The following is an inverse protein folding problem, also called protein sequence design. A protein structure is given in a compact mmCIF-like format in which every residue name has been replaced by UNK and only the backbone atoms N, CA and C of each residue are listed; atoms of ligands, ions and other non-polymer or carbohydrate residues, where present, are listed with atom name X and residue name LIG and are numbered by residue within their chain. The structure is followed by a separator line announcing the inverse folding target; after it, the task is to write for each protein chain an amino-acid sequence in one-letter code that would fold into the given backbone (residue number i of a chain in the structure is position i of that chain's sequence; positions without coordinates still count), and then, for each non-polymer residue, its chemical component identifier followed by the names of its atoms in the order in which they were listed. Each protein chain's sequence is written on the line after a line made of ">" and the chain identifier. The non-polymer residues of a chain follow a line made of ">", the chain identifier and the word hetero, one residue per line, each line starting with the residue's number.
data_IF_520820039951
#
_entry.id   IF_520820039951
#
_cell.length_a   1.000
_cell.length_b   1.000
_cell.length_c   1.000
_cell.angle_alpha   90.00
_cell.angle_beta   90.00
_cell.angle_gamma   90.00
#
_symmetry.space_group_name_H-M   'P 1'
#
loop_
_entity.id
_entity.type
_entity.pdbx_description
1 polymer ?
#
# COMPACT_ATOMS: atom_id res chain seq x y z
N UNK A 1 68.93 38.38 -22.24
CA UNK A 1 68.78 36.69 -21.50
C UNK A 1 67.05 36.96 -20.68
N UNK A 2 66.67 36.69 -21.75
CA UNK A 2 64.89 36.87 -20.38
C UNK A 2 64.84 35.27 -20.00
N UNK A 3 64.30 35.95 -18.63
CA UNK A 3 63.84 34.32 -17.85
C UNK A 3 62.59 34.03 -18.06
N UNK A 4 61.85 32.81 -19.01
CA UNK A 4 60.56 32.58 -19.29
C UNK A 4 60.15 31.69 -17.87
N UNK A 5 59.25 32.37 -17.44
CA UNK A 5 58.45 31.90 -15.89
C UNK A 5 57.80 30.84 -16.54
N UNK A 6 58.24 29.66 -15.69
CA UNK A 6 57.25 28.31 -16.57
C UNK A 6 55.77 28.38 -15.25
N UNK A 7 54.63 28.57 -16.23
CA UNK A 7 53.41 28.80 -15.57
C UNK A 7 53.05 27.25 -15.02
N UNK A 8 52.91 26.69 -13.92
CA UNK A 8 52.07 25.65 -13.48
C UNK A 8 51.40 25.52 -13.72
N UNK A 9 50.64 24.36 -13.88
CA UNK A 9 49.28 23.71 -13.66
C UNK A 9 48.46 24.05 -12.47
N UNK A 10 49.03 24.03 -11.45
CA UNK A 10 48.32 24.35 -10.11
C UNK A 10 48.22 26.14 -10.01
N UNK A 11 49.28 26.95 -10.83
CA UNK A 11 49.04 28.33 -10.60
C UNK A 11 47.97 28.94 -11.25
N UNK A 12 47.09 27.92 -12.66
CA UNK A 12 46.29 28.36 -14.19
C UNK A 12 45.58 28.07 -13.17
N UNK A 13 45.09 26.86 -12.43
CA UNK A 13 44.00 26.32 -11.40
C UNK A 13 43.46 27.34 -10.55
N UNK A 14 44.32 27.99 -9.74
CA UNK A 14 44.36 28.82 -8.42
C UNK A 14 43.78 30.20 -9.48
N UNK A 15 44.36 30.79 -10.61
CA UNK A 15 43.68 31.68 -11.40
C UNK A 15 41.89 31.64 -11.64
N UNK A 16 41.77 30.50 -11.96
CA UNK A 16 40.83 30.24 -13.07
C UNK A 16 39.26 30.35 -11.25
N UNK A 17 40.17 29.70 -10.35
CA UNK A 17 38.91 29.68 -9.25
C UNK A 17 38.99 31.25 -8.69
N UNK A 18 40.50 32.33 -9.05
CA UNK A 18 40.36 33.40 -8.16
C UNK A 18 39.09 34.32 -9.07
N UNK A 19 39.42 34.33 -10.79
CA UNK A 19 38.94 34.85 -11.51
C UNK A 19 36.84 34.31 -11.51
N UNK A 20 36.51 33.56 -11.31
CA UNK A 20 35.23 32.86 -11.25
C UNK A 20 34.54 33.45 -9.77
N UNK A 21 35.50 33.18 -8.40
CA UNK A 21 35.07 33.89 -7.06
C UNK A 21 35.01 35.25 -7.54
N UNK A 22 35.63 35.56 -8.26
CA UNK A 22 35.51 37.57 -8.38
C UNK A 22 34.52 37.60 -9.56
N UNK A 23 34.33 36.98 -10.69
CA UNK A 23 33.14 36.83 -11.09
C UNK A 23 31.44 36.96 -10.71
N UNK A 24 31.39 35.93 -9.74
CA UNK A 24 30.69 35.86 -8.74
C UNK A 24 30.31 36.69 -8.22
N UNK A 25 30.83 37.52 -7.38
CA UNK A 25 31.11 38.14 -6.27
C UNK A 25 30.55 39.69 -6.96
N UNK A 26 31.24 40.08 -7.88
CA UNK A 26 30.61 41.03 -8.69
C UNK A 26 29.42 41.23 -9.18
N UNK A 27 28.72 39.87 -9.96
CA UNK A 27 27.29 39.47 -9.97
C UNK A 27 26.51 39.75 -8.71
N UNK A 28 27.01 39.20 -7.21
CA UNK A 28 25.90 39.47 -6.39
C UNK A 28 25.89 40.98 -6.08
N UNK A 29 26.98 41.54 -6.29
CA UNK A 29 27.33 42.99 -5.63
C UNK A 29 25.92 43.89 -6.78
N UNK A 30 26.02 43.31 -8.29
CA UNK A 30 25.50 44.29 -9.36
C UNK A 30 23.73 43.84 -8.93
N UNK A 31 23.60 43.05 -8.51
CA UNK A 31 22.38 42.65 -8.48
C UNK A 31 21.63 41.76 -6.39
N UNK A 32 22.43 42.29 -5.72
CA UNK A 32 22.05 42.18 -4.59
C UNK A 32 20.93 42.09 -4.08
N UNK A 33 19.85 43.25 -4.20
CA UNK A 33 18.67 43.39 -4.26
C UNK A 33 17.97 42.20 -4.71
N UNK A 34 18.14 41.73 -5.60
CA UNK A 34 17.78 40.48 -6.59
C UNK A 34 17.68 39.25 -5.97
N UNK A 35 19.27 39.24 -5.49
CA UNK A 35 19.41 37.73 -4.52
C UNK A 35 19.24 37.76 -3.45
N UNK A 36 18.63 38.89 -2.58
CA UNK A 36 18.19 39.31 -1.27
C UNK A 36 17.04 38.49 -1.21
N UNK A 37 16.18 38.97 -2.41
CA UNK A 37 14.88 39.09 -2.69
C UNK A 37 14.73 37.51 -3.01
N UNK A 38 15.47 36.99 -3.73
CA UNK A 38 15.73 35.29 -4.62
C UNK A 38 15.82 34.80 -2.88
N UNK A 39 16.94 35.14 -2.11
CA UNK A 39 16.70 34.25 -1.03
C UNK A 39 15.60 33.88 0.42
N UNK A 40 15.23 34.87 0.39
CA UNK A 40 13.94 35.60 0.96
C UNK A 40 12.72 34.96 0.92
N UNK A 41 12.37 34.53 -0.50
CA UNK A 41 11.30 33.69 -1.00
C UNK A 41 12.05 32.18 -0.70
N UNK A 42 13.05 31.90 -0.84
CA UNK A 42 13.26 30.32 -0.53
C UNK A 42 13.29 30.15 0.96
N UNK A 43 13.34 30.91 1.99
CA UNK A 43 13.37 30.52 3.35
C UNK A 43 11.99 30.97 3.26
N UNK A 44 11.18 31.61 3.13
CA UNK A 44 9.67 31.58 3.09
C UNK A 44 9.31 30.12 2.21
N UNK A 45 9.13 29.79 1.35
CA UNK A 45 9.09 28.45 0.94
C UNK A 45 9.49 27.31 2.13
N UNK A 46 11.13 27.41 2.62
CA UNK A 46 11.51 26.42 3.23
C UNK A 46 10.41 26.38 4.87
N UNK A 47 10.28 27.51 5.11
CA UNK A 47 9.22 28.06 6.29
C UNK A 47 8.17 27.36 6.17
N UNK A 48 7.13 27.76 5.16
CA UNK A 48 5.57 26.87 5.22
C UNK A 48 5.85 25.67 4.73
N UNK A 49 6.83 25.18 3.77
CA UNK A 49 7.26 23.46 3.95
C UNK A 49 7.31 22.96 5.34
N UNK A 50 8.07 23.59 6.09
CA UNK A 50 8.18 23.35 7.51
C UNK A 50 7.22 23.16 8.38
N UNK A 51 6.18 24.05 8.24
CA UNK A 51 4.76 24.09 8.79
C UNK A 51 4.19 22.91 8.71
N UNK A 52 3.78 22.80 7.14
CA UNK A 52 2.91 21.84 6.48
C UNK A 52 3.11 20.47 7.43
N UNK A 53 4.57 20.31 7.39
CA UNK A 53 4.83 19.25 7.37
C UNK A 53 5.24 18.73 8.95
N UNK A 54 5.19 19.58 9.91
CA UNK A 54 5.36 19.98 11.36
C UNK A 54 3.79 19.41 11.28
N UNK A 55 2.80 20.11 11.17
CA UNK A 55 1.38 19.99 11.52
C UNK A 55 0.40 18.72 10.83
N UNK A 56 1.09 18.23 9.64
CA UNK A 56 0.90 16.85 9.42
C UNK A 56 0.96 15.84 10.16
N UNK A 57 2.78 15.69 10.51
CA UNK A 57 3.14 15.27 11.94
C UNK A 57 2.02 15.21 13.51
N UNK A 58 2.33 16.13 13.71
CA UNK A 58 1.08 16.26 14.50
C UNK A 58 -0.43 15.89 14.62
N UNK A 59 -1.21 16.01 13.42
CA UNK A 59 -2.25 15.23 12.99
C UNK A 59 -1.90 13.52 12.98
N UNK A 60 -1.16 13.19 12.05
CA UNK A 60 -1.04 12.07 12.08
C UNK A 60 -0.96 11.02 13.66
N UNK A 61 0.25 11.94 14.30
CA UNK A 61 0.45 11.25 15.99
C UNK A 61 -1.25 11.31 16.47
N UNK A 62 -1.70 12.69 16.69
CA UNK A 62 -3.58 12.27 17.09
C UNK A 62 -4.35 11.29 16.35
N UNK A 63 -4.29 11.14 15.42
CA UNK A 63 -5.37 10.32 14.40
C UNK A 63 -4.67 8.18 15.05
N UNK A 64 -3.50 8.40 15.23
CA UNK A 64 -2.78 7.68 15.58
C UNK A 64 -3.36 6.76 17.10
N UNK A 65 -3.43 7.66 17.88
CA UNK A 65 -4.13 7.55 19.32
C UNK A 65 -5.64 7.39 18.97
N UNK A 66 -6.11 7.57 18.36
CA UNK A 66 -8.00 7.67 18.40
C UNK A 66 -7.62 6.25 17.66
N UNK A 67 -7.12 6.04 16.60
CA UNK A 67 -6.68 4.75 15.97
C UNK A 67 -6.55 3.59 16.88
N UNK A 68 -5.55 3.82 17.82
CA UNK A 68 -5.21 2.93 19.01
C UNK A 68 -6.63 2.44 19.84
N UNK A 69 -7.45 3.37 19.88
CA UNK A 69 -8.44 3.51 20.81
C UNK A 69 -9.56 2.48 20.69
N UNK A 70 -9.86 2.83 19.08
CA UNK A 70 -10.79 1.95 18.05
C UNK A 70 -10.47 0.68 17.95
N UNK A 71 -8.87 0.19 17.61
CA UNK A 71 -8.40 -1.26 17.92
C UNK A 71 -8.26 -1.49 19.37
N UNK A 72 -8.63 -1.00 20.05
CA UNK A 72 -8.50 -1.48 21.54
C UNK A 72 -9.95 -2.12 22.12
N UNK A 73 -11.02 -1.43 21.48
CA UNK A 73 -12.18 -1.28 21.46
C UNK A 73 -12.90 -2.71 20.67
N UNK A 74 -12.13 -2.76 19.99
CA UNK A 74 -12.31 -3.92 18.64
C UNK A 74 -11.75 -5.29 19.15
N UNK A 75 -10.61 -5.33 19.58
CA UNK A 75 -9.99 -6.02 20.15
C UNK A 75 -10.55 -7.09 21.38
N UNK A 76 -11.32 -6.32 22.28
CA UNK A 76 -12.25 -6.21 23.92
C UNK A 76 -13.83 -6.90 22.64
N UNK A 77 -13.70 -7.30 21.69
CA UNK A 77 -14.93 -7.61 21.63
C UNK A 77 -16.50 -6.55 21.15
N UNK A 78 -15.78 -5.14 21.37
CA UNK A 78 -16.74 -4.35 21.41
C UNK A 78 -17.04 -3.68 19.65
N UNK A 79 -17.57 -4.67 18.96
CA UNK A 79 -17.99 -3.97 17.48
C UNK A 79 -18.43 -2.51 17.00
N UNK A 80 -19.22 -2.48 18.18
CA UNK A 80 -20.40 -1.36 17.53
C UNK A 80 -19.48 -0.10 17.91
N UNK A 81 -18.90 -0.24 18.86
CA UNK A 81 -18.05 1.35 19.65
C UNK A 81 -17.30 1.04 18.97
N UNK A 82 -16.18 -0.04 18.59
CA UNK A 82 -15.07 -0.15 17.59
C UNK A 82 -15.63 0.72 16.06
N UNK A 83 -16.65 0.56 15.47
CA UNK A 83 -17.14 1.24 13.89
C UNK A 83 -17.27 2.62 14.39
N UNK A 84 -18.10 3.10 15.44
CA UNK A 84 -18.42 4.59 15.45
C UNK A 84 -16.74 4.95 15.48
N UNK A 85 -15.81 4.47 16.42
CA UNK A 85 -14.35 5.33 16.92
C UNK A 85 -13.83 4.88 15.69
N UNK A 86 -13.80 3.88 14.59
CA UNK A 86 -12.99 3.62 13.43
C UNK A 86 -13.66 5.15 12.42
N UNK A 87 -14.72 4.86 12.20
CA UNK A 87 -15.53 6.00 11.27
C UNK A 87 -15.26 8.16 12.14
N UNK A 88 -14.76 7.42 13.60
CA UNK A 88 -14.70 9.09 14.32
C UNK A 88 -13.24 9.31 13.30
N UNK A 89 -12.19 8.36 13.31
CA UNK A 89 -11.16 8.39 12.87
C UNK A 89 -10.77 9.30 11.44
N UNK A 90 -11.73 8.54 10.92
CA UNK A 90 -12.10 8.71 9.18
C UNK A 90 -12.52 10.20 8.68
N UNK A 91 -13.12 10.79 9.95
CA UNK A 91 -13.59 12.04 9.57
C UNK A 91 -12.92 12.90 10.33
N UNK A 92 -12.68 12.87 11.61
CA UNK A 92 -11.59 13.79 11.79
C UNK A 92 -10.14 14.01 11.53
N UNK A 93 -9.53 12.77 10.81
CA UNK A 93 -8.21 12.95 10.17
C UNK A 93 -8.07 12.66 8.73
N UNK A 94 -9.13 13.51 7.97
CA UNK A 94 -9.06 12.53 6.60
C UNK A 94 -7.22 12.97 5.60
N UNK A 95 -6.98 11.37 4.95
CA UNK A 95 -5.89 11.55 4.22
C UNK A 95 -4.40 11.26 5.12
N UNK A 96 -4.45 10.96 6.61
CA UNK A 96 -3.58 10.32 7.55
C UNK A 96 -2.91 9.39 7.14
N UNK A 97 -2.65 8.42 7.70
CA UNK A 97 -2.28 7.15 7.26
C UNK A 97 -2.96 5.99 8.68
N UNK A 98 -3.11 6.75 9.19
CA UNK A 98 -4.35 6.18 10.52
C UNK A 98 -5.69 6.08 9.81
N UNK A 99 -6.09 7.47 9.28
CA UNK A 99 -7.37 7.32 8.70
C UNK A 99 -7.52 6.42 7.71
N UNK A 100 -6.61 5.93 6.93
CA UNK A 100 -6.73 4.70 5.66
C UNK A 100 -6.81 3.27 6.75
N UNK A 101 -5.70 3.01 7.92
CA UNK A 101 -5.89 1.84 8.61
C UNK A 101 -7.37 2.27 9.05
N UNK A 102 -8.05 3.17 9.84
CA UNK A 102 -9.24 3.27 10.23
C UNK A 102 -10.38 2.47 9.06
N UNK A 103 -10.46 2.88 7.85
CA UNK A 103 -11.03 2.36 6.86
C UNK A 103 -10.73 1.12 6.39
N UNK A 104 -9.69 0.30 6.44
CA UNK A 104 -9.76 -0.50 5.89
C UNK A 104 -9.86 -1.89 7.70
N UNK A 105 -9.91 -1.59 8.68
CA UNK A 105 -10.23 -2.06 9.51
C UNK A 105 -12.00 -1.72 9.82
N UNK A 106 -12.22 -0.98 9.67
CA UNK A 106 -13.72 -0.65 9.54
C UNK A 106 -14.51 -1.31 8.68
N UNK A 107 -14.00 -1.58 7.48
CA UNK A 107 -14.31 -2.52 6.71
C UNK A 107 -14.32 -3.93 7.39
N UNK A 108 -13.40 -4.62 7.75
CA UNK A 108 -13.43 -5.49 8.44
C UNK A 108 -14.56 -5.91 10.24
N UNK A 109 -14.23 -4.95 10.35
CA UNK A 109 -15.80 -4.94 11.68
C UNK A 109 -17.05 -4.98 10.86
N UNK A 110 -17.28 -4.26 10.11
CA UNK A 110 -18.87 -4.15 9.30
C UNK A 110 -18.98 -5.68 8.84
N UNK A 111 -17.54 -6.28 8.13
CA UNK A 111 -18.16 -7.80 7.84
C UNK A 111 -18.32 -8.56 8.36
N UNK A 112 -17.66 -8.53 9.72
CA UNK A 112 -18.02 -9.30 10.93
C UNK A 112 -19.12 -9.20 11.48
N UNK A 113 -20.00 -8.02 11.32
CA UNK A 113 -21.63 -7.70 11.40
C UNK A 113 -22.56 -8.10 10.88
N UNK A 114 -21.66 -8.70 9.70
CA UNK A 114 -22.50 -9.08 8.41
C UNK A 114 -22.87 -7.86 7.40
N UNK A 115 -22.35 -7.12 7.64
CA UNK A 115 -23.08 -5.55 6.89
C UNK A 115 -21.95 -5.66 5.81
N UNK A 116 -22.57 -6.34 4.64
CA UNK A 116 -21.44 -6.90 3.63
C UNK A 116 -21.24 -5.82 2.46
N UNK A 117 -22.33 -4.61 2.36
CA UNK A 117 -22.36 -3.75 1.26
C UNK A 117 -21.49 -2.44 2.17
N UNK A 118 -21.48 -1.80 3.20
CA UNK A 118 -20.52 -1.10 3.30
C UNK A 118 -19.06 -1.20 3.88
N UNK A 119 -19.12 -2.95 4.31
CA UNK A 119 -17.83 -3.47 4.35
C UNK A 119 -17.26 -3.33 2.67
N UNK A 120 -17.95 -3.68 2.00
CA UNK A 120 -17.55 -3.78 0.55
C UNK A 120 -16.86 -2.14 -0.01
N UNK A 121 -17.86 -1.03 0.15
CA UNK A 121 -17.53 0.25 0.22
C UNK A 121 -16.23 0.67 0.74
N UNK A 122 -15.84 0.45 2.51
CA UNK A 122 -14.68 0.43 3.03
C UNK A 122 -13.59 0.15 2.10
N UNK A 123 -13.38 -1.24 2.09
CA UNK A 123 -12.41 -2.11 1.30
C UNK A 123 -11.89 -1.05 0.16
N UNK A 124 -12.93 -1.06 -0.71
CA UNK A 124 -12.77 -0.33 -1.85
C UNK A 124 -12.58 1.07 -1.81
N UNK A 125 -12.99 1.67 -0.77
CA UNK A 125 -12.72 3.65 -0.52
C UNK A 125 -10.70 3.29 -0.04
N UNK A 126 -10.68 2.37 0.49
CA UNK A 126 -9.39 2.27 1.07
C UNK A 126 -8.37 1.94 0.21
N UNK A 127 -8.61 0.88 -1.28
CA UNK A 127 -8.17 0.53 -2.15
C UNK A 127 -7.54 2.00 -3.16
N UNK A 128 -8.89 2.55 -3.26
CA UNK A 128 -8.85 3.35 -4.61
C UNK A 128 -7.85 4.66 -4.01
N UNK A 129 -8.10 4.73 -2.90
CA UNK A 129 -7.21 5.75 -2.14
C UNK A 129 -5.63 5.69 -2.01
N UNK A 130 -5.30 4.39 -0.85
CA UNK A 130 -3.95 3.76 -0.62
C UNK A 130 -3.69 2.94 -1.67
N UNK A 131 -4.29 2.65 -2.46
CA UNK A 131 -3.75 1.26 -3.30
C UNK A 131 -3.78 -0.18 -2.81
N UNK A 132 -3.33 -0.82 -3.35
CA UNK A 132 -3.54 -2.33 -2.99
C UNK A 132 -1.81 -3.21 -2.67
N UNK A 133 -0.62 -2.03 -2.77
CA UNK A 133 0.57 -2.78 -2.31
C UNK A 133 0.48 -2.36 -0.57
N UNK A 134 1.54 -3.45 -0.15
CA UNK A 134 1.29 -3.57 1.88
C UNK A 134 0.75 -4.21 2.29
N UNK A 135 0.90 -4.11 3.57
CA UNK A 135 -0.26 -4.79 4.51
C UNK A 135 -1.97 -5.14 4.16
N UNK A 136 -1.86 -3.22 4.53
CA UNK A 136 -3.19 -3.46 4.79
C UNK A 136 -4.29 -3.64 3.29
N UNK A 137 -3.27 -2.88 2.35
CA UNK A 137 -3.90 -3.71 0.72
C UNK A 137 -3.88 -4.95 0.75
N UNK A 138 -3.60 -5.57 1.02
CA UNK A 138 -3.48 -7.02 1.03
C UNK A 138 -4.48 -7.20 2.25
N UNK A 139 -4.81 -6.71 2.79
CA UNK A 139 -6.03 -6.96 4.22
C UNK A 139 -7.14 -6.57 3.46
N UNK A 140 -7.54 -5.22 2.72
CA UNK A 140 -8.42 -4.59 2.02
C UNK A 140 -8.54 -5.48 0.79
N UNK A 141 -7.86 -5.92 -0.12
CA UNK A 141 -8.27 -7.02 -1.00
C UNK A 141 -8.92 -8.37 -0.71
N UNK A 142 -8.40 -8.58 0.17
CA UNK A 142 -8.74 -10.09 1.18
C UNK A 142 -9.95 -9.55 1.70
N UNK A 143 -10.39 -8.45 2.43
CA UNK A 143 -11.50 -8.29 2.71
C UNK A 143 -12.67 -8.38 1.67
N UNK A 144 -12.42 -7.55 0.74
CA UNK A 144 -13.60 -7.64 -0.81
C UNK A 144 -13.11 -8.80 -1.21
N UNK A 145 -12.47 -9.71 -1.19
CA UNK A 145 -12.51 -11.11 -1.64
C UNK A 145 -13.63 -11.94 -0.91
N UNK A 146 -13.59 -11.83 0.29
CA UNK A 146 -14.50 -12.19 1.24
C UNK A 146 -16.14 -11.95 1.34
N UNK A 147 -16.03 -10.52 0.61
CA UNK A 147 -17.51 -9.99 1.41
C UNK A 147 -17.96 -10.44 -0.53
N UNK A 148 -17.08 -10.41 -1.37
CA UNK A 148 -17.79 -11.10 -2.52
C UNK A 148 -18.15 -12.52 -2.60
N UNK A 149 -17.45 -13.62 -2.27
CA UNK A 149 -17.92 -14.45 -1.54
C UNK A 149 -19.22 -14.79 -1.02
N UNK A 150 -19.61 -14.24 0.36
CA UNK A 150 -20.69 -13.91 1.05
C UNK A 150 -21.86 -13.48 -0.54
N UNK A 151 -21.38 -12.91 -1.27
CA UNK A 151 -22.47 -12.40 -2.03
C UNK A 151 -22.74 -13.41 -3.26
N UNK A 152 -21.89 -14.33 -2.87
CA UNK A 152 -22.01 -15.27 -4.32
C UNK A 152 -21.60 -15.07 -5.54
N UNK A 153 -20.59 -13.87 -5.05
CA UNK A 153 -19.89 -13.27 -6.53
C UNK A 153 -18.57 -14.24 -6.49
N UNK A 154 -18.72 -15.78 -7.26
CA UNK A 154 -17.49 -16.37 -6.35
C UNK A 154 -16.37 -16.33 -7.58
N UNK A 155 -16.48 -15.99 -8.88
CA UNK A 155 -15.54 -15.56 -9.68
C UNK A 155 -14.68 -14.56 -9.61
N UNK A 156 -15.72 -13.35 -9.38
CA UNK A 156 -14.68 -11.94 -8.80
C UNK A 156 -14.34 -12.20 -7.84
N UNK A 157 -14.47 -12.86 -6.71
CA UNK A 157 -13.76 -13.57 -5.50
C UNK A 157 -12.18 -14.05 -5.53
N UNK A 158 -12.85 -15.22 -6.53
CA UNK A 158 -11.59 -15.83 -6.88
C UNK A 158 -10.14 -15.23 -7.53
N UNK A 159 -10.71 -14.56 -8.34
CA UNK A 159 -9.44 -13.44 -9.45
C UNK A 159 -9.07 -12.87 -8.22
N UNK A 160 -9.80 -12.15 -7.42
CA UNK A 160 -8.78 -11.84 -6.44
C UNK A 160 -8.14 -12.36 -5.53
N UNK A 161 -8.38 -13.62 -5.14
CA UNK A 161 -7.30 -14.46 -4.47
C UNK A 161 -6.33 -15.06 -5.38
N UNK A 162 -6.82 -15.25 -6.68
CA UNK A 162 -5.24 -15.79 -7.29
C UNK A 162 -4.20 -13.95 -7.78
N UNK A 163 -5.05 -13.21 -7.40
CA UNK A 163 -3.90 -11.96 -7.60
C UNK A 163 -3.24 -11.65 -6.25
N UNK A 164 -3.63 -12.32 -5.27
CA UNK A 164 -3.11 -12.16 -4.01
C UNK A 164 -2.40 -13.63 -3.54
N UNK A 165 -2.66 -14.44 -4.18
CA UNK A 165 -1.62 -15.22 -4.23
C UNK A 165 -0.18 -15.25 -5.39
N UNK A 166 0.01 -14.39 -6.65
CA UNK A 166 0.53 -14.12 -7.31
C UNK A 166 1.53 -13.25 -6.43
N UNK A 167 1.12 -12.33 -5.80
CA UNK A 167 1.49 -11.38 -4.88
C UNK A 167 2.73 -11.90 -3.45
N UNK A 168 2.42 -12.93 -3.48
CA UNK A 168 2.94 -13.92 -2.27
C UNK A 168 3.73 -15.33 -2.51
N UNK A 169 4.34 -15.18 -3.49
CA UNK A 169 5.02 -15.95 -4.13
C UNK A 169 6.43 -16.45 -2.85
N UNK A 170 6.36 -15.76 -2.47
CA UNK A 170 7.74 -15.65 -1.62
C UNK A 170 7.45 -16.36 -0.20
N UNK A 171 6.20 -16.63 -0.39
CA UNK A 171 5.89 -16.52 0.94
C UNK A 171 4.75 -18.39 0.85
N UNK A 172 5.15 -19.52 0.77
CA UNK A 172 4.68 -20.83 0.05
C UNK A 172 3.46 -20.73 0.78
N UNK A 173 3.49 -20.92 1.76
CA UNK A 173 2.00 -21.10 2.98
C UNK A 173 0.83 -20.44 2.49
N UNK A 174 1.36 -19.04 2.43
CA UNK A 174 0.48 -17.74 2.04
C UNK A 174 -0.10 -18.26 0.87
N UNK A 175 0.58 -18.33 -0.09
CA UNK A 175 0.47 -18.54 -1.50
C UNK A 175 -0.60 -19.73 -1.82
N UNK A 176 -0.26 -20.88 -1.29
CA UNK A 176 -0.91 -22.19 -1.28
C UNK A 176 -2.37 -21.75 -0.85
N UNK A 177 -2.45 -21.15 0.60
CA UNK A 177 -3.87 -20.38 1.25
C UNK A 177 -4.23 -19.80 0.28
N UNK A 178 -3.99 -18.66 -0.47
CA UNK A 178 -4.72 -17.98 -1.37
C UNK A 178 -5.05 -18.63 -2.65
N UNK A 179 -4.46 -19.62 -3.55
CA UNK A 179 -5.00 -20.61 -4.33
C UNK A 179 -6.36 -21.57 -3.75
N UNK A 180 -6.13 -21.86 -2.61
CA UNK A 180 -7.05 -22.94 -1.62
C UNK A 180 -8.64 -21.91 -1.72
N UNK A 181 -8.46 -20.62 -1.27
CA UNK A 181 -9.66 -19.97 -1.61
C UNK A 181 -9.98 -19.56 -2.69
N UNK A 182 -9.11 -19.02 -3.94
CA UNK A 182 -9.41 -19.51 -5.27
C UNK A 182 -10.50 -20.42 -5.27
N UNK A 183 -9.59 -21.74 -4.93
CA UNK A 183 -9.88 -22.95 -5.76
C UNK A 183 -11.29 -23.59 -5.71
N UNK A 184 -11.83 -23.03 -4.07
CA UNK A 184 -13.04 -23.06 -3.22
C UNK A 184 -14.35 -22.49 -4.05
N UNK A 185 -13.44 -21.37 -4.41
CA UNK A 185 -14.73 -19.97 -5.11
C UNK A 185 -14.77 -20.71 -6.65
N UNK A 186 -13.66 -20.92 -7.13
CA UNK A 186 -13.70 -21.74 -8.81
C UNK A 186 -14.73 -22.99 -8.91
N UNK A 187 -14.52 -23.71 -7.57
CA UNK A 187 -15.82 -24.83 -7.59
C UNK A 187 -17.12 -24.31 -7.04
N UNK A 188 -17.07 -23.35 -6.18
CA UNK A 188 -18.21 -22.62 -6.30
C UNK A 188 -19.09 -22.05 -7.17
N UNK A 189 -18.53 -21.68 -8.15
CA UNK A 189 -18.97 -21.01 -9.27
C UNK A 189 -19.41 -22.21 -10.92
N UNK A 190 -18.87 -23.52 -10.14
CA UNK A 190 -18.91 -24.28 -11.20
C UNK A 190 -17.69 -24.15 -12.35
N UNK A 191 -16.98 -23.43 -12.05
CA UNK A 191 -16.07 -23.09 -13.26
C UNK A 191 -14.72 -24.34 -13.25
N UNK A 192 -15.19 -25.66 -13.84
CA UNK A 192 -14.84 -26.61 -13.20
C UNK A 192 -12.84 -26.68 -14.50
N UNK A 193 -12.82 -26.04 -15.29
CA UNK A 193 -11.67 -25.46 -16.29
C UNK A 193 -10.64 -24.95 -15.04
N UNK A 194 -11.25 -23.80 -14.40
CA UNK A 194 -10.18 -23.35 -13.21
C UNK A 194 -10.09 -23.92 -12.17
N UNK A 195 -11.00 -24.68 -11.98
CA UNK A 195 -10.96 -25.53 -10.59
C UNK A 195 -9.85 -26.69 -11.02
N UNK A 196 -9.60 -27.39 -12.04
CA UNK A 196 -8.41 -28.20 -12.80
C UNK A 196 -7.17 -27.85 -13.14
N UNK A 197 -7.03 -25.90 -13.04
CA UNK A 197 -6.24 -25.39 -13.61
C UNK A 197 -5.24 -25.36 -12.18
N UNK A 198 -6.13 -24.48 -11.20
CA UNK A 198 -5.70 -24.21 -9.71
C UNK A 198 -5.14 -25.73 -8.96
N UNK A 199 -6.42 -26.88 -8.84
CA UNK A 199 -5.72 -27.79 -7.94
C UNK A 199 -4.56 -28.42 -8.98
N UNK A 200 -4.59 -28.27 -10.18
CA UNK A 200 -2.79 -28.90 -10.32
C UNK A 200 -1.69 -28.31 -9.99
N UNK A 201 -1.94 -26.87 -9.99
CA UNK A 201 -1.05 -25.72 -9.35
C UNK A 201 -0.61 -26.30 -7.89
N UNK A 202 -1.84 -26.40 -7.07
CA UNK A 202 -1.63 -26.28 -5.58
C UNK A 202 -0.83 -27.75 -5.33
N UNK A 203 -1.58 -28.83 -6.30
CA UNK A 203 -0.48 -30.38 -6.13
C UNK A 203 0.67 -30.00 -6.46
N UNK A 204 1.15 -29.45 -7.39
CA UNK A 204 2.37 -30.21 -8.34
C UNK A 204 3.43 -29.11 -7.03
N UNK A 205 3.12 -27.69 -6.88
CA UNK A 205 3.80 -26.80 -6.59
C UNK A 205 3.86 -26.51 -5.24
N UNK A 206 2.78 -27.13 -4.47
CA UNK A 206 2.16 -26.84 -2.90
C UNK A 206 2.06 -28.67 -2.25
N UNK A 207 2.56 -29.45 -2.65
CA UNK A 207 2.10 -30.96 -2.17
C UNK A 207 2.06 -30.86 -0.72
N UNK A 208 2.90 -30.28 0.12
CA UNK A 208 2.94 -30.65 1.22
C UNK A 208 2.46 -29.79 2.32
N UNK A 209 0.94 -28.96 1.56
CA UNK A 209 0.65 -27.81 2.44
C UNK A 209 -1.29 -28.82 2.67
N UNK A 210 -1.73 -27.85 3.50
CA UNK A 210 -2.91 -28.50 3.94
C UNK A 210 -3.78 -28.17 2.67
N UNK A 211 -3.98 -27.82 1.78
CA UNK A 211 -4.69 -27.41 0.94
C UNK A 211 -4.67 -28.56 -0.59
N UNK A 212 -2.91 -29.12 -0.25
CA UNK A 212 -3.06 -30.25 -1.17
C UNK A 212 -3.85 -31.45 -1.15
N UNK A 213 -4.69 -31.22 -0.39
CA UNK A 213 -5.82 -32.69 0.21
C UNK A 213 -6.87 -32.47 -0.51
N UNK A 214 -7.31 -31.00 -0.52
CA UNK A 214 -8.60 -30.79 -0.48
C UNK A 214 -8.54 -30.47 -2.53
N UNK A 215 -7.00 -29.91 -3.49
CA UNK A 215 -7.11 -29.92 -4.33
C UNK A 215 -7.18 -30.88 -5.04
N UNK A 216 -6.53 -32.05 -4.84
CA UNK A 216 -6.44 -33.69 -5.42
C UNK A 216 -8.51 -33.88 -5.29
N UNK A 217 -8.96 -33.90 -4.37
CA UNK A 217 -10.28 -34.14 -4.80
C UNK A 217 -11.25 -33.31 -5.21
N UNK A 218 -10.77 -32.09 -5.43
CA UNK A 218 -11.46 -30.73 -6.74
C UNK A 218 -11.05 -31.32 -7.99
N UNK A 219 -9.69 -31.57 -8.17
CA UNK A 219 -9.19 -32.22 -9.26
C UNK A 219 -9.94 -33.32 -9.96
N UNK A 220 -10.21 -34.17 -8.90
CA UNK A 220 -10.82 -35.57 -9.79
C UNK A 220 -12.35 -35.01 -9.85
N UNK A 221 -12.93 -34.46 -9.02
CA UNK A 221 -14.66 -33.59 -9.26
C UNK A 221 -14.26 -33.21 -10.65
N UNK A 222 -13.67 -32.48 -11.36
CA UNK A 222 -13.46 -31.47 -12.12
C UNK A 222 -13.23 -32.44 -13.46
N UNK A 223 -12.66 -33.18 -13.20
CA UNK A 223 -12.77 -34.41 -14.58
C UNK A 223 -13.58 -35.74 -14.42
N UNK A 224 -14.54 -35.04 -13.99
CA UNK A 224 -15.56 -36.51 -14.14
C UNK A 224 -16.76 -34.82 -14.56
N UNK A 225 -16.45 -33.34 -14.48
CA UNK A 225 -17.35 -33.01 -15.18
C UNK A 225 -17.12 -32.60 -16.56
N UNK A 226 -15.70 -32.29 -16.64
CA UNK A 226 -14.96 -32.28 -18.07
C UNK A 226 -15.17 -33.32 -18.47
N UNK A 227 -15.03 -34.73 -18.81
CA UNK A 227 -15.12 -35.70 -19.14
C UNK A 227 -13.80 -36.54 -19.44
N UNK A 228 -13.16 -36.05 -18.77
CA UNK A 228 -11.03 -36.21 -19.42
C UNK A 228 -10.76 -37.07 -17.86
#
# INVERSE_FOLDING_TARGET
>A
MGKRTRITKKGLKHDALLETTAKGTKFVEDHLNKVLIGIAAVVVVALVVFMVVRGQKATELAASADLMTASQSASSGLLAQASQEYQSVIDTYPGTRSAGAATCYLGTILFLQQQYDPALENFQAYLDRYGKKGTLGKVALEGKASVLEQRRDFLAAADIYKELAAESRDLESTEARYLGDALRCYRSAKDWEAVRETATEIVADHPDTPWAGDARTYLAEASVYLGS
#
